data_IF_783667641375
#
_entry.id   IF_783667641375
#
_cell.length_a   1.000
_cell.length_b   1.000
_cell.length_c   1.000
_cell.angle_alpha   90.00
_cell.angle_beta   90.00
_cell.angle_gamma   90.00
#
_symmetry.space_group_name_H-M   'P 1'
#
loop_
_entity.id
_entity.type
_entity.pdbx_description
1 polymer ?
#
# COMPACT_ATOMS: atom_id res chain seq x y z
N UNK A 1 -45.40 37.85 -24.89
CA UNK A 1 -44.31 37.23 -23.81
C UNK A 1 -44.60 35.56 -23.02
N UNK A 2 -43.23 35.49 -23.49
CA UNK A 2 -42.67 34.11 -23.65
C UNK A 2 -41.37 33.51 -24.65
N UNK A 3 -40.36 34.29 -24.36
CA UNK A 3 -38.94 33.43 -24.69
C UNK A 3 -37.54 33.63 -23.27
N UNK A 4 -38.59 33.90 -22.09
CA UNK A 4 -37.21 33.70 -20.53
C UNK A 4 -37.40 32.36 -20.29
N UNK A 5 -38.11 31.58 -21.17
CA UNK A 5 -37.62 29.96 -20.17
C UNK A 5 -36.70 29.17 -20.93
N UNK A 6 -36.37 29.40 -22.34
CA UNK A 6 -35.26 28.79 -22.75
C UNK A 6 -33.33 29.07 -22.44
N UNK A 7 -33.52 30.63 -22.31
CA UNK A 7 -32.19 31.16 -21.69
C UNK A 7 -32.02 31.04 -19.63
N UNK A 8 -33.02 30.64 -19.42
CA UNK A 8 -33.16 30.37 -17.87
C UNK A 8 -32.71 29.18 -17.62
N UNK A 9 -32.65 28.34 -18.53
CA UNK A 9 -32.21 26.54 -18.76
C UNK A 9 -30.88 26.77 -18.89
N UNK A 10 -30.52 27.35 -20.31
CA UNK A 10 -28.85 27.63 -20.59
C UNK A 10 -27.93 27.97 -19.61
N UNK A 11 -28.46 28.79 -18.82
CA UNK A 11 -27.60 29.36 -17.51
C UNK A 11 -27.58 28.41 -16.74
N UNK A 12 -28.22 27.73 -15.97
CA UNK A 12 -28.11 26.77 -15.28
C UNK A 12 -27.73 25.65 -15.61
N UNK A 13 -27.96 25.05 -16.84
CA UNK A 13 -26.89 24.15 -17.29
C UNK A 13 -25.26 24.52 -17.60
N UNK A 14 -24.99 25.82 -18.15
CA UNK A 14 -23.79 25.97 -18.29
C UNK A 14 -22.95 26.63 -16.65
N UNK A 15 -23.42 26.87 -15.80
CA UNK A 15 -23.71 26.88 -14.62
C UNK A 15 -23.06 25.67 -13.58
N UNK A 16 -23.69 24.55 -13.74
CA UNK A 16 -23.73 23.02 -13.63
C UNK A 16 -22.41 22.20 -14.09
N UNK A 17 -22.02 22.77 -15.37
CA UNK A 17 -21.01 22.27 -15.88
C UNK A 17 -19.84 23.39 -15.50
N UNK A 18 -19.72 24.08 -15.50
CA UNK A 18 -18.72 24.77 -14.82
C UNK A 18 -18.26 24.48 -13.32
N UNK A 19 -19.62 24.07 -11.99
CA UNK A 19 -19.13 23.56 -11.12
C UNK A 19 -18.60 21.84 -11.32
N UNK A 20 -18.94 21.41 -12.34
CA UNK A 20 -18.32 19.82 -12.63
C UNK A 20 -17.12 19.99 -13.03
N UNK A 21 -16.60 21.07 -13.89
CA UNK A 21 -15.30 21.55 -14.37
C UNK A 21 -14.04 21.77 -13.04
N UNK A 22 -15.05 22.57 -12.11
CA UNK A 22 -14.30 22.81 -10.79
C UNK A 22 -13.80 21.92 -9.88
N UNK A 23 -14.54 20.97 -9.74
CA UNK A 23 -14.96 19.79 -9.30
C UNK A 23 -13.58 18.47 -9.71
N UNK A 24 -13.76 18.70 -10.82
CA UNK A 24 -12.51 17.96 -12.00
C UNK A 24 -11.32 18.60 -11.81
N UNK A 25 -10.92 19.55 -11.29
CA UNK A 25 -9.73 20.56 -11.45
C UNK A 25 -9.40 21.14 -12.89
N UNK A 26 -10.26 21.33 -13.65
CA UNK A 26 -9.83 22.11 -15.16
C UNK A 26 -10.01 23.39 -15.09
N UNK A 27 -11.18 23.72 -14.22
CA UNK A 27 -10.82 25.67 -14.24
C UNK A 27 -11.14 26.11 -12.94
N UNK A 28 -9.76 26.84 -12.49
CA UNK A 28 -10.20 27.41 -11.19
C UNK A 28 -11.08 29.08 -11.17
N UNK A 29 -12.09 28.65 -11.07
CA UNK A 29 -12.77 30.01 -11.38
C UNK A 29 -12.38 31.17 -10.33
N UNK A 30 -11.63 31.08 -9.03
CA UNK A 30 -10.76 31.78 -8.51
C UNK A 30 -10.08 32.59 -8.89
N UNK A 31 -9.03 32.28 -10.11
CA UNK A 31 -8.27 32.85 -11.09
C UNK A 31 -8.87 34.67 -12.02
N UNK A 32 -10.21 34.10 -11.70
CA UNK A 32 -11.19 35.61 -12.34
C UNK A 32 -11.23 36.72 -11.99
N UNK A 33 -11.32 36.54 -10.16
CA UNK A 33 -11.59 37.85 -9.70
C UNK A 33 -10.16 38.61 -9.12
N UNK A 34 -9.25 38.31 -9.36
CA UNK A 34 -7.86 39.22 -9.50
C UNK A 34 -7.46 39.32 -11.03
N UNK A 35 -7.44 40.66 -11.16
CA UNK A 35 -7.65 41.42 -12.69
C UNK A 35 -6.04 41.29 -13.19
N UNK A 36 -5.56 39.83 -13.73
CA UNK A 36 -4.37 39.40 -14.40
C UNK A 36 -4.40 39.62 -15.77
N UNK A 37 -4.18 40.58 -16.41
CA UNK A 37 -4.62 40.69 -17.78
C UNK A 37 -3.44 40.00 -18.58
N UNK A 38 -4.15 39.25 -19.04
CA UNK A 38 -2.85 38.10 -20.10
C UNK A 38 -2.25 38.93 -21.16
N UNK A 39 -0.88 38.64 -20.92
CA UNK A 39 0.40 39.04 -21.73
C UNK A 39 0.13 38.34 -22.84
N UNK A 40 0.12 38.88 -24.14
CA UNK A 40 -0.24 38.10 -25.52
C UNK A 40 1.11 37.13 -26.19
N UNK A 41 0.87 36.09 -26.54
CA UNK A 41 2.16 35.76 -26.50
C UNK A 41 2.42 36.83 -28.26
N UNK A 42 3.96 36.33 -28.78
CA UNK A 42 4.37 37.28 -29.55
C UNK A 42 4.43 36.34 -30.70
N UNK A 43 3.50 36.84 -32.02
CA UNK A 43 2.97 36.44 -33.45
C UNK A 43 4.82 36.70 -34.05
N UNK A 44 4.88 35.47 -34.49
CA UNK A 44 6.26 35.47 -35.49
C UNK A 44 5.49 35.86 -36.45
N UNK A 45 6.78 36.87 -37.05
CA UNK A 45 6.55 37.37 -38.48
C UNK A 45 7.64 37.32 -39.13
N UNK A 46 7.68 36.30 -40.77
CA UNK A 46 8.67 36.00 -40.92
C UNK A 46 9.75 37.13 -42.10
N UNK A 47 11.06 36.67 -42.58
CA UNK A 47 11.83 36.87 -43.50
C UNK A 47 13.02 36.91 -43.79
N UNK A 48 14.12 36.08 -44.12
CA UNK A 48 15.60 36.16 -44.22
C UNK A 48 15.98 37.07 -45.70
N UNK A 49 17.00 37.58 -45.96
CA UNK A 49 18.00 36.44 -46.00
C UNK A 49 19.66 37.71 -45.73
N UNK A 50 20.88 36.94 -45.82
CA UNK A 50 22.28 37.96 -46.06
C UNK A 50 22.80 38.30 -44.81
N UNK A 51 24.46 37.98 -44.99
CA UNK A 51 25.70 36.93 -45.59
C UNK A 51 26.86 37.45 -44.59
N UNK A 52 27.25 35.65 -44.93
CA UNK A 52 28.74 35.87 -45.19
C UNK A 52 29.83 36.57 -43.94
N UNK A 53 30.60 35.45 -43.66
CA UNK A 53 32.24 35.09 -43.31
C UNK A 53 32.54 33.76 -42.64
N UNK A 54 32.87 32.50 -44.02
CA UNK A 54 34.11 32.20 -43.71
C UNK A 54 34.92 31.86 -42.76
N UNK A 55 35.74 30.90 -42.54
CA UNK A 55 36.07 29.94 -43.54
C UNK A 55 36.74 28.45 -42.41
N UNK A 56 37.08 27.77 -43.52
CA UNK A 56 38.03 26.80 -43.51
C UNK A 56 37.45 24.91 -43.13
N UNK A 57 37.39 24.46 -44.18
CA UNK A 57 37.03 22.63 -44.39
C UNK A 57 38.21 22.19 -44.06
N UNK A 58 37.86 20.73 -44.60
CA UNK A 58 38.19 19.71 -43.45
C UNK A 58 39.83 19.03 -43.55
N UNK A 59 40.40 18.06 -42.96
CA UNK A 59 41.11 17.04 -43.42
C UNK A 59 40.60 15.68 -42.82
N UNK A 60 40.73 14.60 -43.86
CA UNK A 60 40.63 12.74 -43.85
C UNK A 60 41.86 12.57 -43.65
N UNK A 61 42.29 11.21 -43.49
CA UNK A 61 42.63 10.00 -43.72
C UNK A 61 42.59 9.05 -42.74
N UNK A 62 41.54 8.07 -43.74
CA UNK A 62 41.90 6.12 -43.44
C UNK A 62 42.81 5.97 -44.28
N UNK A 63 43.49 5.10 -44.30
CA UNK A 63 43.03 3.76 -44.99
C UNK A 63 43.89 2.39 -44.12
N UNK A 64 42.97 0.87 -44.09
CA UNK A 64 43.81 0.11 -44.18
C UNK A 64 44.35 -0.78 -42.90
N UNK A 65 43.74 -2.04 -42.48
CA UNK A 65 44.01 -3.39 -42.67
C UNK A 65 43.58 -3.89 -41.58
N UNK A 66 42.10 -5.21 -42.69
CA UNK A 66 42.29 -6.60 -42.29
C UNK A 66 43.37 -7.29 -43.35
N UNK A 67 43.37 -8.34 -43.27
CA UNK A 67 42.34 -10.03 -42.72
C UNK A 67 42.89 -11.01 -42.16
N UNK A 68 42.09 -11.52 -41.33
CA UNK A 68 41.59 -13.34 -41.27
C UNK A 68 42.63 -13.98 -40.41
N UNK A 69 41.60 -15.38 -40.24
CA UNK A 69 41.29 -15.46 -38.96
C UNK A 69 41.68 -16.67 -38.24
N UNK A 70 41.55 -17.00 -36.97
CA UNK A 70 41.21 -18.25 -36.40
C UNK A 70 40.49 -18.38 -35.22
N UNK A 71 39.70 -19.27 -35.09
CA UNK A 71 39.09 -19.93 -33.60
C UNK A 71 38.11 -18.87 -33.15
N UNK A 72 36.67 -19.82 -33.36
CA UNK A 72 35.84 -20.33 -33.10
C UNK A 72 36.06 -20.64 -31.65
N UNK A 73 36.17 -19.98 -30.40
CA UNK A 73 35.73 -21.05 -28.91
C UNK A 73 33.86 -20.93 -28.21
N UNK A 74 33.47 -21.77 -28.90
CA UNK A 74 31.85 -21.91 -28.35
C UNK A 74 32.28 -22.20 -26.98
N UNK A 75 31.51 -21.23 -25.39
CA UNK A 75 31.56 -22.30 -24.38
C UNK A 75 30.54 -22.88 -24.52
N UNK A 76 30.67 -24.25 -24.31
CA UNK A 76 30.34 -25.86 -24.89
C UNK A 76 28.56 -25.73 -23.89
N UNK A 77 27.60 -25.94 -23.69
CA UNK A 77 26.42 -26.01 -22.46
C UNK A 77 26.76 -26.83 -21.47
N UNK A 78 26.88 -26.68 -20.54
CA UNK A 78 26.74 -27.38 -19.25
C UNK A 78 25.75 -27.88 -19.39
N UNK A 79 25.98 -29.36 -19.42
CA UNK A 79 25.09 -30.28 -19.04
C UNK A 79 23.75 -30.15 -17.89
N UNK A 80 23.02 -30.54 -17.99
CA UNK A 80 21.63 -29.81 -17.55
C UNK A 80 22.18 -30.81 -15.90
N UNK A 81 22.20 -30.22 -14.92
CA UNK A 81 22.46 -30.91 -13.70
C UNK A 81 21.15 -31.76 -13.36
N UNK A 82 20.84 -32.85 -12.56
CA UNK A 82 19.71 -34.05 -12.73
C UNK A 82 18.79 -32.81 -11.44
N UNK A 83 17.26 -33.15 -11.22
CA UNK A 83 16.81 -32.64 -10.71
C UNK A 83 17.14 -33.14 -8.77
N UNK A 84 17.29 -32.21 -8.37
CA UNK A 84 17.04 -33.25 -6.53
C UNK A 84 15.95 -33.75 -6.48
N UNK A 85 16.20 -34.97 -5.62
CA UNK A 85 15.23 -36.24 -5.10
C UNK A 85 14.30 -35.95 -4.29
N UNK A 86 12.85 -36.05 -4.58
CA UNK A 86 12.14 -35.76 -3.95
C UNK A 86 12.53 -35.96 -2.35
N UNK A 87 12.21 -34.92 -1.44
CA UNK A 87 12.65 -35.32 0.19
C UNK A 87 11.03 -36.00 0.71
N UNK A 88 11.26 -37.28 0.84
CA UNK A 88 10.56 -38.17 1.38
C UNK A 88 9.26 -37.50 2.58
N UNK A 89 8.59 -37.85 2.41
CA UNK A 89 7.30 -37.51 3.36
C UNK A 89 7.61 -38.37 4.67
N UNK A 90 7.30 -37.16 5.99
CA UNK A 90 7.08 -37.76 7.36
C UNK A 90 6.25 -39.14 7.75
N UNK A 91 6.81 -39.81 7.86
CA UNK A 91 5.75 -40.89 8.29
C UNK A 91 4.80 -40.66 9.60
N UNK A 92 3.76 -40.75 9.95
CA UNK A 92 3.05 -40.18 10.95
C UNK A 92 3.20 -40.81 12.61
N UNK A 93 3.35 -39.75 13.41
CA UNK A 93 3.24 -39.90 14.83
C UNK A 93 1.90 -41.26 15.08
N UNK A 94 1.80 -42.44 15.57
CA UNK A 94 1.25 -43.77 15.97
C UNK A 94 1.98 -43.45 17.42
N UNK A 95 1.49 -43.47 18.47
CA UNK A 95 0.36 -44.06 19.69
C UNK A 95 0.38 -43.36 20.39
N UNK A 96 -0.81 -43.50 21.55
CA UNK A 96 -1.88 -43.00 22.21
C UNK A 96 -1.47 -42.89 23.74
N UNK A 97 -2.05 -41.86 24.33
CA UNK A 97 -2.41 -41.16 25.53
C UNK A 97 -2.59 -39.61 25.72
N UNK A 98 -3.34 -39.01 26.41
CA UNK A 98 -4.44 -39.58 27.54
C UNK A 98 -5.72 -38.61 27.38
N UNK A 99 -7.03 -38.89 26.94
CA UNK A 99 -8.09 -37.81 26.70
C UNK A 99 -8.79 -37.83 28.27
N UNK A 100 -8.95 -37.15 29.13
CA UNK A 100 -9.94 -37.31 30.54
C UNK A 100 -11.40 -37.90 29.94
N UNK A 101 -11.55 -39.08 30.65
CA UNK A 101 -12.77 -39.58 30.18
C UNK A 101 -13.90 -38.42 31.17
N UNK A 102 -15.02 -38.55 29.86
CA UNK A 102 -15.84 -37.96 30.31
C UNK A 102 -17.09 -38.86 30.50
N UNK A 103 -16.96 -39.69 31.86
CA UNK A 103 -18.46 -40.48 31.91
C UNK A 103 -19.35 -39.96 31.94
N UNK A 104 -20.74 -40.16 31.54
CA UNK A 104 -22.21 -39.79 31.91
C UNK A 104 -22.47 -39.83 33.28
N UNK A 105 -23.01 -38.99 33.94
CA UNK A 105 -23.68 -39.74 35.70
C UNK A 105 -25.09 -40.39 34.74
N UNK A 106 -24.73 -41.34 36.11
CA UNK A 106 -26.55 -42.51 36.07
C UNK A 106 -27.44 -41.37 36.08
N UNK A 107 -28.71 -42.03 35.59
CA UNK A 107 -30.01 -41.30 36.24
C UNK A 107 -30.69 -42.59 37.07
N UNK A 108 -31.42 -42.21 38.33
CA UNK A 108 -32.33 -43.08 38.44
C UNK A 108 -33.67 -42.05 38.41
N UNK A 109 -35.09 -42.19 38.19
CA UNK A 109 -35.98 -41.65 38.60
C UNK A 109 -37.25 -41.72 39.86
N UNK A 110 -38.02 -41.26 40.07
CA UNK A 110 -39.81 -41.61 40.75
C UNK A 110 -39.23 -40.75 42.06
N UNK A 111 -40.20 -39.87 42.39
CA UNK A 111 -42.17 -39.87 42.24
C UNK A 111 -42.26 -38.53 43.34
N UNK A 112 -43.39 -38.03 42.65
CA UNK A 112 -44.33 -37.42 43.63
C UNK A 112 -44.44 -36.39 44.17
N UNK A 113 -45.90 -35.61 43.86
CA UNK A 113 -46.38 -34.31 43.67
C UNK A 113 -46.88 -33.83 45.30
N UNK A 114 -46.53 -32.75 45.47
CA UNK A 114 -47.51 -31.30 45.72
C UNK A 114 -46.70 -30.23 46.25
N UNK A 115 -47.50 -29.22 46.40
CA UNK A 115 -46.63 -27.83 46.81
C UNK A 115 -47.07 -27.21 47.79
N UNK A 116 -46.17 -26.46 48.51
CA UNK A 116 -47.01 -25.17 48.89
C UNK A 116 -45.97 -23.88 48.99
N UNK A 117 -46.23 -22.63 48.78
CA UNK A 117 -45.81 -21.31 48.67
C UNK A 117 -44.87 -21.03 48.69
N UNK A 118 -44.23 -19.75 47.79
CA UNK A 118 -43.48 -18.75 48.28
C UNK A 118 -43.69 -17.92 49.57
N UNK A 119 -43.08 -17.06 50.12
CA UNK A 119 -41.63 -16.46 49.75
C UNK A 119 -40.60 -16.51 50.51
N UNK A 120 -38.98 -15.77 49.80
CA UNK A 120 -38.11 -15.55 50.62
C UNK A 120 -36.69 -15.53 49.54
N UNK A 121 -36.39 -14.33 49.12
CA UNK A 121 -35.35 -13.89 48.47
C UNK A 121 -34.34 -14.85 48.77
N UNK A 122 -33.40 -15.77 48.02
CA UNK A 122 -32.12 -15.94 47.80
C UNK A 122 -31.74 -15.59 45.97
N UNK A 123 -30.70 -14.67 46.48
CA UNK A 123 -30.10 -14.48 44.48
C UNK A 123 -29.96 -15.70 44.26
N UNK A 124 -30.00 -15.95 42.81
CA UNK A 124 -29.67 -16.90 41.77
C UNK A 124 -28.51 -16.11 41.09
N UNK A 125 -27.19 -17.02 40.94
CA UNK A 125 -26.27 -16.19 40.60
C UNK A 125 -26.53 -16.20 39.12
N UNK A 126 -26.04 -15.25 38.65
CA UNK A 126 -26.55 -14.31 37.23
C UNK A 126 -25.26 -14.80 36.78
N UNK A 127 -25.70 -16.20 35.54
CA UNK A 127 -25.17 -16.74 34.56
C UNK A 127 -24.62 -15.45 33.49
N UNK A 128 -23.51 -14.81 33.68
CA UNK A 128 -22.81 -13.95 32.88
C UNK A 128 -23.33 -14.39 31.40
N UNK A 129 -23.94 -13.79 30.44
CA UNK A 129 -24.42 -13.90 29.13
C UNK A 129 -22.97 -13.99 28.29
N UNK A 130 -22.81 -15.02 27.32
CA UNK A 130 -21.97 -15.04 26.81
C UNK A 130 -21.54 -13.52 25.99
N UNK A 131 -20.10 -12.98 26.10
CA UNK A 131 -20.13 -11.51 25.30
C UNK A 131 -20.39 -11.38 24.19
N UNK A 132 -21.75 -10.39 23.66
CA UNK A 132 -22.05 -10.30 22.09
C UNK A 132 -20.45 -10.30 21.21
N UNK A 133 -20.78 -10.83 19.64
CA UNK A 133 -19.55 -11.02 19.46
C UNK A 133 -18.96 -9.55 18.59
N UNK A 134 -19.80 -8.37 18.92
CA UNK A 134 -19.12 -7.10 18.38
C UNK A 134 -18.87 -6.75 19.70
N UNK A 135 -18.85 -6.75 20.75
CA UNK A 135 -18.20 -6.51 22.42
C UNK A 135 -16.68 -7.44 22.43
N UNK A 136 -16.54 -8.16 22.44
CA UNK A 136 -15.44 -8.72 22.18
C UNK A 136 -14.08 -7.63 20.95
N UNK A 137 -14.62 -7.60 19.63
CA UNK A 137 -14.16 -6.55 18.78
C UNK A 137 -14.14 -5.06 19.26
N UNK A 138 -14.87 -4.56 19.89
CA UNK A 138 -14.87 -3.28 20.91
C UNK A 138 -13.44 -3.53 21.54
N UNK A 139 -13.45 -4.51 22.48
CA UNK A 139 -12.51 -3.96 24.07
C UNK A 139 -11.19 -4.73 23.00
N UNK A 140 -11.12 -5.30 22.15
CA UNK A 140 -9.90 -5.76 21.45
C UNK A 140 -9.10 -4.52 20.57
N UNK A 141 -9.99 -3.75 19.87
CA UNK A 141 -9.61 -2.25 19.18
C UNK A 141 -9.42 -1.48 20.35
N UNK A 142 -10.18 -0.97 21.90
CA UNK A 142 -9.44 -0.30 22.57
C UNK A 142 -7.69 -0.37 22.85
N UNK A 143 -7.85 -1.72 23.09
CA UNK A 143 -5.94 -1.97 23.61
C UNK A 143 -5.30 -1.67 22.27
N UNK A 144 -5.48 -2.02 21.18
CA UNK A 144 -5.05 -1.47 20.16
C UNK A 144 -4.82 -0.28 20.08
N UNK A 145 -5.91 0.65 20.41
CA UNK A 145 -5.43 1.72 20.54
C UNK A 145 -4.66 2.45 21.14
N UNK A 146 -4.84 1.92 22.66
CA UNK A 146 -3.66 2.21 23.62
C UNK A 146 -2.64 1.68 23.59
N UNK A 147 -1.80 0.98 22.67
CA UNK A 147 -0.77 0.05 22.48
C UNK A 147 -0.45 1.17 21.46
N UNK A 148 -1.09 1.64 20.42
CA UNK A 148 -0.76 2.51 19.72
C UNK A 148 -0.37 3.97 19.94
N UNK A 149 -0.99 4.75 20.88
CA UNK A 149 -0.81 5.95 21.72
C UNK A 149 0.39 5.78 22.70
N UNK A 150 0.84 4.61 23.14
CA UNK A 150 1.75 4.07 23.77
C UNK A 150 3.05 4.28 22.94
N UNK A 151 3.21 3.82 21.98
CA UNK A 151 3.75 3.37 21.00
C UNK A 151 4.44 5.15 20.60
N UNK A 152 3.52 5.33 20.41
CA UNK A 152 3.47 6.73 19.48
C UNK A 152 4.51 8.15 20.58
N UNK A 153 3.67 8.02 22.17
CA UNK A 153 4.33 8.71 22.77
C UNK A 153 5.82 8.54 23.66
N UNK A 154 6.09 7.04 23.44
CA UNK A 154 7.48 6.87 23.56
C UNK A 154 8.77 7.56 22.97
N UNK A 155 9.67 7.60 23.89
CA UNK A 155 10.52 8.24 23.17
C UNK A 155 12.34 7.92 22.78
N UNK A 156 12.44 6.55 23.20
CA UNK A 156 13.14 5.40 23.09
C UNK A 156 12.71 4.34 22.58
N UNK A 157 14.25 3.61 22.08
CA UNK A 157 14.03 2.38 21.28
C UNK A 157 13.32 1.24 22.48
N UNK A 158 13.82 1.15 23.84
CA UNK A 158 13.71 0.35 24.58
C UNK A 158 12.33 0.36 24.99
N UNK A 159 11.63 1.64 25.29
CA UNK A 159 10.21 1.28 25.19
C UNK A 159 9.48 1.00 24.31
N UNK A 160 9.60 1.09 22.94
CA UNK A 160 8.86 0.83 21.83
C UNK A 160 8.97 -0.24 21.50
N UNK A 161 10.18 -1.25 22.06
CA UNK A 161 10.80 -2.99 21.75
C UNK A 161 9.13 -3.38 22.31
N UNK A 162 8.89 -3.36 23.44
CA UNK A 162 7.31 -4.34 24.15
C UNK A 162 6.25 -4.20 23.55
N UNK A 163 6.12 -3.17 22.89
CA UNK A 163 5.06 -2.42 21.99
C UNK A 163 4.71 -2.68 20.71
N UNK A 164 6.02 -3.36 19.70
CA UNK A 164 6.06 -3.41 18.32
C UNK A 164 6.28 -5.32 18.54
N UNK A 165 5.83 -5.65 16.90
CA UNK A 165 6.23 -6.80 16.60
C UNK A 165 7.76 -7.30 16.51
N UNK A 166 8.19 -8.66 16.87
CA UNK A 166 9.48 -8.45 16.26
C UNK A 166 10.00 -7.60 14.94
N UNK A 167 11.04 -6.96 14.78
CA UNK A 167 11.18 -6.66 13.45
C UNK A 167 12.39 -7.37 12.51
N UNK A 168 12.06 -7.59 11.37
CA UNK A 168 13.56 -8.22 10.55
C UNK A 168 14.66 -7.72 10.87
N UNK A 169 14.67 -6.35 10.70
CA UNK A 169 15.83 -5.82 10.95
C UNK A 169 16.79 -6.21 11.98
N UNK A 170 18.09 -5.46 12.00
CA UNK A 170 18.60 -5.74 13.20
C UNK A 170 18.61 -4.86 14.38
N UNK A 171 19.15 -5.22 15.78
CA UNK A 171 18.60 -4.42 16.63
C UNK A 171 19.87 -3.36 16.27
N UNK A 172 21.04 -3.29 15.75
CA UNK A 172 21.96 -2.30 15.15
C UNK A 172 20.99 -1.54 14.01
N UNK A 173 20.45 -1.90 13.66
CA UNK A 173 19.43 -0.93 12.73
C UNK A 173 18.45 -0.36 13.33
N UNK A 174 17.76 -0.86 14.05
CA UNK A 174 16.94 -0.40 14.85
C UNK A 174 16.89 1.06 15.62
N UNK A 175 18.31 1.04 16.27
CA UNK A 175 18.92 1.73 17.10
C UNK A 175 19.26 2.78 15.67
N UNK A 176 19.43 2.57 14.39
CA UNK A 176 20.10 3.88 13.56
C UNK A 176 18.52 4.38 13.23
N UNK A 177 17.17 3.71 13.23
CA UNK A 177 15.57 4.07 12.65
C UNK A 177 15.11 5.09 13.64
N UNK A 178 14.08 5.52 13.03
CA UNK A 178 13.16 6.36 13.97
C UNK A 178 12.74 5.93 14.91
N UNK A 179 12.68 4.91 15.22
CA UNK A 179 12.13 4.25 16.44
C UNK A 179 13.03 4.02 17.76
N UNK A 180 14.25 4.72 17.92
CA UNK A 180 15.52 5.18 18.43
C UNK A 180 15.35 6.39 19.48
N UNK A 181 14.61 7.55 18.77
CA UNK A 181 14.15 8.73 19.06
C UNK A 181 13.02 9.44 19.40
N UNK A 182 12.58 10.43 19.79
CA UNK A 182 11.12 11.00 19.87
C UNK A 182 10.86 11.52 18.46
N UNK A 183 9.29 11.05 18.53
CA UNK A 183 8.47 11.08 16.85
C UNK A 183 8.27 12.32 17.05
N UNK A 184 7.82 12.81 15.80
CA UNK A 184 7.26 14.13 15.48
C UNK A 184 6.12 14.43 16.17
N UNK A 185 5.51 15.40 16.60
CA UNK A 185 4.04 15.55 17.59
C UNK A 185 3.31 14.87 16.68
N UNK A 186 2.44 13.91 17.35
CA UNK A 186 1.08 13.63 16.34
C UNK A 186 0.13 14.75 16.55
N UNK A 187 -0.94 14.67 15.53
CA UNK A 187 -1.55 15.78 15.39
C UNK A 187 -3.05 14.71 15.11
N UNK A 188 -3.28 13.85 14.65
CA UNK A 188 -4.42 13.13 15.36
C UNK A 188 -4.01 11.86 14.42
N UNK A 189 -4.71 10.68 15.43
CA UNK A 189 -4.64 8.98 14.62
C UNK A 189 -5.95 8.69 14.77
N UNK A 190 -6.49 8.21 13.79
CA UNK A 190 -7.57 7.36 13.67
C UNK A 190 -7.63 5.63 12.76
N UNK A 191 -8.51 5.34 13.79
CA UNK A 191 -9.00 4.10 12.91
C UNK A 191 -9.50 3.76 11.82
N UNK A 192 -8.81 2.99 10.79
CA UNK A 192 -9.24 3.03 9.47
C UNK A 192 -10.26 2.09 9.57
N UNK A 193 -10.16 0.68 9.54
CA UNK A 193 -10.75 -0.56 9.13
C UNK A 193 -9.84 -1.96 9.87
N UNK A 194 -10.39 -2.81 10.41
CA UNK A 194 -10.15 -4.40 10.92
C UNK A 194 -10.26 -5.26 10.07
N UNK A 195 -9.12 -5.85 9.33
CA UNK A 195 -8.94 -6.35 8.10
C UNK A 195 -8.63 -7.70 8.69
N UNK A 196 -9.87 -8.94 8.65
CA UNK A 196 -9.31 -10.19 9.72
C UNK A 196 -8.21 -10.88 7.83
N UNK A 197 -7.33 -11.50 8.76
CA UNK A 197 -6.24 -12.59 7.74
C UNK A 197 -6.78 -13.83 8.04
N UNK A 198 -8.02 -14.55 7.34
CA UNK A 198 -8.56 -16.07 7.60
C UNK A 198 -7.32 -16.80 7.35
N UNK A 199 -6.24 -16.82 7.00
CA UNK A 199 -5.32 -17.85 6.66
C UNK A 199 -4.36 -18.26 8.06
N UNK A 200 -4.46 -17.02 8.97
CA UNK A 200 -3.43 -17.13 10.12
C UNK A 200 -4.10 -16.77 11.13
N UNK A 201 -5.48 -16.43 11.52
CA UNK A 201 -6.34 -15.93 12.29
C UNK A 201 -5.90 -14.44 13.01
N UNK A 202 -5.08 -14.20 12.31
CA UNK A 202 -4.52 -12.90 12.46
C UNK A 202 -5.52 -11.59 12.27
N UNK A 203 -5.66 -10.74 13.01
CA UNK A 203 -6.18 -9.35 12.72
C UNK A 203 -5.27 -8.22 12.76
N UNK A 204 -5.48 -7.36 11.88
CA UNK A 204 -4.63 -6.19 11.52
C UNK A 204 -5.51 -4.88 11.45
N UNK A 205 -5.43 -4.18 12.73
CA UNK A 205 -5.90 -2.62 12.34
C UNK A 205 -4.88 -1.64 12.16
N UNK A 206 -5.56 -1.11 11.23
CA UNK A 206 -5.41 -0.41 10.22
C UNK A 206 -5.68 1.66 10.87
N UNK A 207 -4.22 2.04 10.83
CA UNK A 207 -4.40 3.17 11.81
C UNK A 207 -4.23 4.56 10.48
N UNK A 208 -5.00 5.66 10.19
CA UNK A 208 -4.23 6.74 9.57
C UNK A 208 -3.79 7.58 10.60
N UNK A 209 -2.54 7.46 10.51
CA UNK A 209 -1.74 8.79 11.70
C UNK A 209 -0.88 9.89 10.84
N UNK A 210 -1.05 11.21 11.93
CA UNK A 210 -0.87 12.71 10.90
C UNK A 210 0.06 12.96 11.89
N UNK A 211 0.99 12.99 11.76
CA UNK A 211 2.41 13.80 12.47
C UNK A 211 2.36 15.55 11.77
N UNK A 212 2.16 16.62 13.04
CA UNK A 212 2.85 18.13 12.24
C UNK A 212 4.09 17.69 12.07
N UNK A 213 4.70 18.39 10.74
CA UNK A 213 5.79 19.17 10.35
C UNK A 213 5.64 20.51 10.66
N UNK A 214 7.24 20.78 11.59
CA UNK A 214 7.43 22.05 12.03
C UNK A 214 8.63 22.67 10.80
N UNK A 215 8.92 21.93 10.02
CA UNK A 215 10.08 22.56 8.68
C UNK A 215 8.83 23.28 7.60
N UNK A 216 7.65 22.65 7.81
CA UNK A 216 7.12 23.13 6.73
C UNK A 216 5.23 23.17 7.19
N UNK A 217 5.12 24.37 7.52
CA UNK A 217 3.98 24.79 8.41
C UNK A 217 2.61 24.06 7.81
N UNK A 218 2.44 24.07 6.30
CA UNK A 218 1.28 23.13 5.66
C UNK A 218 1.31 21.65 4.97
N UNK A 219 2.94 21.32 5.34
CA UNK A 219 2.65 19.96 5.35
C UNK A 219 2.91 18.74 6.65
N UNK A 220 1.83 17.89 6.22
CA UNK A 220 1.57 16.87 7.51
C UNK A 220 2.54 15.76 6.81
N UNK A 221 3.24 15.04 7.59
CA UNK A 221 3.45 13.14 7.53
C UNK A 221 2.23 12.70 7.61
N UNK A 222 1.68 12.30 6.64
CA UNK A 222 0.43 11.71 6.87
C UNK A 222 0.91 9.93 6.04
N UNK A 223 0.38 8.79 7.16
CA UNK A 223 1.01 7.74 7.34
C UNK A 223 -0.51 6.70 7.59
N UNK A 224 0.17 5.35 7.24
CA UNK A 224 -0.84 4.10 7.85
C UNK A 224 0.16 3.65 8.81
N UNK A 225 -0.28 3.25 10.10
CA UNK A 225 -0.15 2.29 10.86
C UNK A 225 -0.70 1.13 10.87
N UNK A 226 0.25 0.09 11.72
CA UNK A 226 -0.54 -1.37 11.47
C UNK A 226 -0.29 -1.73 13.32
N UNK A 227 -1.40 -1.97 13.38
CA UNK A 227 -1.53 -3.10 15.10
C UNK A 227 -1.54 -4.61 14.45
N UNK A 228 -0.97 -5.49 15.07
CA UNK A 228 -1.15 -6.48 14.81
C UNK A 228 -1.44 -7.40 15.65
N UNK A 229 -2.63 -8.31 16.00
CA UNK A 229 -2.92 -9.04 16.95
C UNK A 229 -2.65 -10.00 16.36
N UNK A 230 -2.16 -11.22 16.98
CA UNK A 230 -2.02 -12.52 16.61
C UNK A 230 -2.54 -14.15 18.22
N UNK A 231 -3.21 -14.76 17.28
CA UNK A 231 -3.47 -16.24 18.31
C UNK A 231 -2.60 -16.04 19.19
N UNK A 232 -2.65 -16.03 21.01
CA UNK A 232 -1.81 -16.28 22.07
C UNK A 232 -0.66 -15.27 21.69
N UNK A 233 -0.76 -14.31 21.37
CA UNK A 233 0.04 -12.76 21.85
C UNK A 233 -1.06 -12.05 21.50
N UNK A 234 -0.68 -11.67 23.19
CA UNK A 234 -1.62 -10.31 23.61
C UNK A 234 -0.15 -9.84 24.37
N UNK A 235 -0.70 -8.16 24.89
CA UNK A 235 -1.64 -7.23 23.59
C UNK A 235 -1.68 -7.56 22.01
N UNK A 236 -2.23 -6.94 21.43
CA UNK A 236 -1.92 -6.55 20.14
C UNK A 236 -0.86 -5.29 19.73
N UNK A 237 0.20 -5.53 18.85
CA UNK A 237 1.72 -5.00 18.67
C UNK A 237 1.72 -3.79 17.33
N UNK A 238 2.33 -3.16 17.38
CA UNK A 238 2.95 -2.16 16.51
C UNK A 238 3.32 -3.17 15.38
N UNK A 239 3.30 -2.82 14.37
CA UNK A 239 4.39 -3.55 12.84
C UNK A 239 5.32 -2.80 12.62
N UNK A 240 6.40 -2.93 13.40
CA UNK A 240 7.77 -2.31 13.37
C UNK A 240 8.65 -1.62 12.02
N UNK A 241 9.05 -2.77 10.98
CA UNK A 241 8.91 -2.59 9.96
C UNK A 241 8.19 -1.77 8.76
N UNK A 242 6.83 -2.10 8.65
CA UNK A 242 5.98 -1.13 8.28
C UNK A 242 6.61 0.48 9.13
N UNK A 243 6.10 0.04 9.86
CA UNK A 243 6.56 1.98 10.50
C UNK A 243 7.27 2.61 10.18
N UNK A 244 8.71 1.92 9.94
CA UNK A 244 9.66 2.58 9.91
C UNK A 244 10.21 2.86 8.30
N UNK A 245 9.43 1.91 7.67
CA UNK A 245 9.25 1.99 6.19
C UNK A 245 8.29 3.43 5.87
N UNK A 246 7.38 3.64 6.17
CA UNK A 246 6.52 5.06 6.02
C UNK A 246 7.21 6.25 6.63
N UNK A 247 7.97 6.01 8.19
CA UNK A 247 7.72 7.20 8.77
C UNK A 247 9.27 7.78 8.12
N UNK A 248 9.97 7.03 7.52
CA UNK A 248 11.97 7.39 6.74
C UNK A 248 11.28 7.67 5.46
N UNK A 249 9.82 7.34 5.26
CA UNK A 249 9.76 7.72 3.60
C UNK A 249 10.82 6.97 2.57
N UNK A 250 10.52 5.56 2.94
CA UNK A 250 11.37 4.41 2.47
C UNK A 250 10.62 4.30 1.04
N UNK A 251 9.76 4.30 0.79
CA UNK A 251 8.96 4.10 -0.55
C UNK A 251 9.46 5.74 -1.32
N UNK A 252 9.47 6.86 -1.18
CA UNK A 252 9.58 7.64 -1.64
C UNK A 252 11.34 7.70 -2.17
N UNK A 253 12.17 7.46 -1.25
CA UNK A 253 13.75 6.85 -1.50
C UNK A 253 13.71 5.88 -1.81
N UNK A 254 13.11 4.73 -2.39
CA UNK A 254 13.09 3.93 -3.07
C UNK A 254 12.40 4.52 -4.89
N UNK A 255 11.91 5.06 -5.13
CA UNK A 255 12.19 5.85 -6.15
C UNK A 255 12.56 7.02 -6.79
N UNK A 256 13.37 7.44 -5.82
CA UNK A 256 14.93 8.10 -6.64
C UNK A 256 15.49 8.02 -7.92
N UNK A 257 15.85 6.61 -7.31
CA UNK A 257 17.33 6.11 -7.72
C UNK A 257 17.14 4.24 -8.64
N UNK A 258 17.29 4.49 -9.56
CA UNK A 258 17.23 2.34 -10.08
C UNK A 258 18.06 1.78 -9.02
N UNK A 259 17.50 1.01 -8.99
CA UNK A 259 18.00 -0.45 -7.93
C UNK A 259 17.59 -1.76 -9.04
N UNK A 260 18.04 -2.60 -9.12
CA UNK A 260 18.03 -3.91 -9.78
C UNK A 260 17.30 -4.62 -8.57
N UNK A 261 17.65 -4.16 -7.09
CA UNK A 261 17.52 -4.83 -6.13
C UNK A 261 15.61 -4.73 -5.62
N UNK A 262 15.33 -7.01 -5.72
CA UNK A 262 13.45 -6.37 -5.32
C UNK A 262 13.74 -6.12 -4.22
N UNK A 263 12.44 -5.10 -3.41
CA UNK A 263 12.21 -4.95 -2.34
C UNK A 263 10.85 -4.91 -2.08
N UNK A 264 10.19 -5.36 -0.90
CA UNK A 264 8.82 -5.51 -0.58
C UNK A 264 8.50 -4.24 0.34
N UNK A 265 7.37 -3.77 0.04
CA UNK A 265 6.70 -2.43 0.78
C UNK A 265 5.39 -3.00 1.55
N UNK A 266 5.00 -2.56 2.53
CA UNK A 266 3.84 -2.04 2.94
C UNK A 266 3.62 -0.87 2.29
N UNK A 267 2.39 -0.67 1.96
CA UNK A 267 1.96 0.78 1.15
C UNK A 267 0.62 0.42 0.75
N UNK A 268 -0.15 1.68 0.26
CA UNK A 268 -1.02 1.63 -0.39
C UNK A 268 -0.98 1.81 -1.77
N UNK A 269 -2.34 0.70 -2.47
CA UNK A 269 -2.02 0.61 -3.64
C UNK A 269 -3.39 0.95 -4.59
N UNK A 270 -3.44 1.77 -5.02
CA UNK A 270 -4.35 2.18 -6.39
C UNK A 270 -3.98 2.05 -7.40
N UNK A 271 -5.07 0.89 -7.85
CA UNK A 271 -4.76 0.70 -9.34
C UNK A 271 -5.75 1.85 -10.19
N UNK A 272 -4.64 1.53 -11.42
CA UNK A 272 -5.40 3.00 -12.66
C UNK A 272 -5.22 2.36 -14.17
N UNK A 273 -5.43 2.83 -14.77
CA UNK A 273 -5.29 2.59 -16.40
C UNK A 273 -3.93 3.28 -16.02
N UNK A 274 -2.76 2.62 -17.19
CA UNK A 274 -1.50 3.43 -17.83
C UNK A 274 -1.83 4.70 -18.97
N UNK A 275 -2.79 4.78 -19.56
CA UNK A 275 -2.88 5.35 -20.85
C UNK A 275 -2.45 7.12 -20.66
N UNK A 276 -2.94 7.95 -19.27
CA UNK A 276 -2.30 9.03 -19.13
C UNK A 276 -0.72 9.32 -18.51
N UNK A 277 -0.04 8.02 -18.82
CA UNK A 277 1.32 7.90 -17.74
C UNK A 277 2.34 8.70 -18.78
N UNK A 278 2.95 9.71 -18.45
CA UNK A 278 3.87 10.57 -19.59
C UNK A 278 5.49 9.63 -19.79
N UNK A 279 5.43 9.02 -18.94
CA UNK A 279 7.07 8.27 -18.78
C UNK A 279 6.86 6.98 -19.21
N UNK A 280 5.63 6.51 -20.03
CA UNK A 280 6.15 5.30 -20.29
C UNK A 280 5.17 4.99 -21.69
N UNK A 281 6.10 4.54 -22.54
CA UNK A 281 6.14 4.17 -24.10
C UNK A 281 4.50 3.83 -23.96
N UNK A 282 4.38 4.39 -25.07
CA UNK A 282 2.95 4.47 -25.53
C UNK A 282 2.91 2.73 -25.63
N UNK A 283 3.17 2.11 -26.37
CA UNK A 283 3.07 0.32 -26.44
C UNK A 283 3.03 -0.64 -25.14
N UNK A 284 3.79 0.17 -24.54
CA UNK A 284 3.47 -0.36 -22.90
C UNK A 284 2.31 0.07 -22.26
N UNK A 285 1.67 1.43 -22.32
CA UNK A 285 0.70 1.71 -21.60
C UNK A 285 -0.28 0.63 -21.93
N UNK A 286 -1.19 0.58 -23.04
CA UNK A 286 -2.12 -0.12 -23.64
C UNK A 286 -1.57 -1.95 -22.87
N UNK A 287 -0.86 -2.30 -22.62
CA UNK A 287 -0.35 -3.52 -22.10
C UNK A 287 -0.34 -3.67 -20.70
N UNK A 288 -0.02 -2.38 -19.87
CA UNK A 288 0.35 -2.25 -18.43
C UNK A 288 -1.18 -1.79 -17.73
N UNK A 289 -1.35 -2.08 -16.48
CA UNK A 289 -2.12 -1.45 -15.21
C UNK A 289 -0.82 -0.58 -14.85
N UNK A 290 -1.33 0.89 -14.14
CA UNK A 290 -0.45 1.94 -13.01
C UNK A 290 -1.17 1.33 -12.14
N UNK A 291 -0.16 1.14 -10.75
CA UNK A 291 -0.60 1.06 -9.55
C UNK A 291 0.37 2.58 -8.77
N UNK A 292 -1.05 2.99 -8.40
CA UNK A 292 -0.38 4.45 -7.54
C UNK A 292 0.05 4.17 -6.05
N UNK A 293 1.17 4.12 -5.74
CA UNK A 293 1.74 3.79 -4.47
C UNK A 293 1.81 4.78 -3.66
N UNK A 294 1.14 4.68 -2.68
CA UNK A 294 0.85 5.86 -1.39
C UNK A 294 1.33 4.99 0.19
N UNK A 295 2.12 6.51 0.57
CA UNK A 295 1.76 5.89 2.40
C UNK A 295 0.41 6.00 3.15
N UNK A 296 -0.33 7.04 2.54
CA UNK A 296 -1.43 7.19 3.13
C UNK A 296 -2.62 7.58 1.97
N UNK A 297 -3.81 7.20 1.76
CA UNK A 297 -5.04 7.41 1.14
C UNK A 297 -5.31 8.58 0.53
N UNK A 298 -4.82 9.80 1.44
CA UNK A 298 -5.02 11.28 1.33
C UNK A 298 -3.47 11.87 0.80
N UNK A 299 -2.52 10.70 0.55
CA UNK A 299 -0.99 11.46 0.18
C UNK A 299 -1.28 11.61 -1.07
N UNK A 300 0.10 12.12 -1.44
CA UNK A 300 0.45 11.79 -3.15
C UNK A 300 0.85 10.94 -2.93
N UNK A 301 0.82 10.27 -4.13
CA UNK A 301 1.96 8.95 -4.53
C UNK A 301 3.49 9.30 -4.29
N UNK A 302 4.04 8.35 -3.57
CA UNK A 302 5.77 7.91 -3.48
C UNK A 302 6.14 7.88 -5.09
N UNK A 303 5.35 6.81 -5.62
CA UNK A 303 5.64 6.49 -7.34
C UNK A 303 4.07 5.81 -7.59
N UNK A 304 4.52 5.70 -9.40
CA UNK A 304 3.75 4.72 -10.02
C UNK A 304 4.67 3.30 -9.95
N UNK A 305 3.79 2.49 -9.98
CA UNK A 305 4.36 1.01 -10.53
C UNK A 305 3.75 0.51 -11.38
N UNK A 306 4.01 -0.40 -12.02
CA UNK A 306 3.17 -1.51 -13.55
C UNK A 306 3.06 -2.74 -13.33
N UNK A 307 1.66 -3.02 -13.87
CA UNK A 307 1.49 -4.28 -14.04
C UNK A 307 0.94 -4.25 -15.47
N UNK A 308 2.36 -5.85 -16.10
CA UNK A 308 1.50 -6.49 -17.34
C UNK A 308 -0.11 -7.02 -17.20
N UNK A 309 -1.13 -6.39 -17.89
CA UNK A 309 -2.36 -6.97 -17.99
C UNK A 309 -2.60 -8.90 -18.43
N UNK A 310 -0.86 -9.30 -18.66
CA UNK A 310 -0.67 -10.92 -19.11
C UNK A 310 0.03 -11.46 -17.82
N UNK A 311 0.25 -10.61 -17.30
CA UNK A 311 0.71 -11.01 -15.71
C UNK A 311 -0.12 -12.15 -14.80
N UNK A 312 -0.17 -13.16 -14.37
CA UNK A 312 -0.92 -14.16 -13.27
C UNK A 312 -1.13 -13.10 -12.17
N UNK A 313 -0.52 -12.37 -11.58
CA UNK A 313 -0.95 -11.74 -10.96
C UNK A 313 -1.47 -10.30 -10.91
N UNK A 314 -2.74 -10.33 -12.24
CA UNK A 314 -3.76 -9.69 -12.84
C UNK A 314 -4.50 -10.45 -11.92
N UNK A 315 -4.72 -11.75 -11.58
CA UNK A 315 -6.01 -12.64 -10.85
C UNK A 315 -6.02 -12.34 -9.64
N UNK A 316 -5.12 -11.99 -9.11
CA UNK A 316 -4.96 -11.14 -7.66
C UNK A 316 -5.24 -9.41 -7.17
N UNK A 317 -5.83 -8.52 -8.08
CA UNK A 317 -5.87 -7.40 -8.11
C UNK A 317 -7.25 -7.18 -7.94
N UNK A 318 -8.11 -7.87 -8.60
CA UNK A 318 -9.35 -7.86 -9.79
C UNK A 318 -9.82 -8.67 -10.34
N UNK A 319 -11.50 -9.06 -10.32
CA UNK A 319 -11.81 -9.72 -11.71
C UNK A 319 -11.42 -9.30 -12.93
N UNK A 320 -11.12 -9.51 -13.56
CA UNK A 320 -11.15 -9.11 -15.34
C UNK A 320 -12.38 -8.73 -15.58
N UNK A 321 -12.31 -7.45 -15.50
CA UNK A 321 -13.40 -6.79 -16.50
C UNK A 321 -13.67 -5.08 -15.87
N UNK A 322 -13.87 -4.96 -14.20
CA UNK A 322 -14.09 -3.84 -13.48
C UNK A 322 -12.71 -3.21 -13.06
N UNK A 323 -11.64 -2.99 -13.89
CA UNK A 323 -10.92 -1.75 -13.79
C UNK A 323 -11.62 -0.62 -14.57
N UNK A 324 -11.38 0.53 -14.51
CA UNK A 324 -10.59 0.91 -13.52
C UNK A 324 -10.70 1.84 -12.17
N UNK A 325 -11.84 1.36 -11.42
CA UNK A 325 -11.89 2.03 -10.13
C UNK A 325 -12.06 1.07 -9.26
N UNK A 326 -10.61 0.40 -8.57
CA UNK A 326 -10.19 0.04 -6.93
C UNK A 326 -10.26 1.09 -6.10
N UNK A 327 -10.58 0.78 -5.02
CA UNK A 327 -10.10 1.74 -4.03
C UNK A 327 -8.72 1.76 -3.61
N UNK A 328 -8.46 2.64 -3.20
CA UNK A 328 -7.06 2.61 -2.56
C UNK A 328 -7.00 1.12 -1.41
N UNK A 329 -6.43 0.13 -1.24
CA UNK A 329 -5.99 -0.82 -0.66
C UNK A 329 -4.94 -0.68 -0.04
N UNK A 330 -4.64 -1.25 1.29
CA UNK A 330 -3.74 -1.41 1.70
C UNK A 330 -2.87 -2.92 1.63
N UNK A 331 -1.86 -2.68 1.33
CA UNK A 331 -1.34 -4.46 0.71
C UNK A 331 0.41 -4.22 1.07
N UNK A 332 1.01 -5.63 0.91
CA UNK A 332 2.40 -5.74 1.13
C UNK A 332 2.78 -5.89 -0.13
N UNK A 333 3.79 -5.64 -0.76
CA UNK A 333 3.91 -5.79 -2.37
C UNK A 333 5.34 -5.56 -2.68
N UNK A 334 5.73 -6.36 -3.87
CA UNK A 334 7.31 -6.29 -3.90
C UNK A 334 7.31 -5.65 -5.37
N UNK A 335 8.34 -4.80 -5.75
CA UNK A 335 8.96 -4.23 -6.34
C UNK A 335 9.92 -4.53 -6.72
N UNK A 336 10.47 -3.90 -8.17
CA UNK A 336 11.89 -3.74 -8.80
C UNK A 336 12.01 -3.23 -9.95
N UNK A 337 13.15 -2.26 -10.19
CA UNK A 337 13.37 -1.34 -11.42
C UNK A 337 13.56 -2.01 -12.52
N UNK A 338 12.35 -1.93 -13.46
CA UNK A 338 12.67 -2.68 -14.37
C UNK A 338 14.01 -0.95 -15.55
N UNK A 339 15.65 -1.44 -15.45
CA UNK A 339 15.98 -0.69 -16.42
C UNK A 339 16.65 -1.62 -17.69
N UNK A 340 16.13 -2.18 -18.51
CA UNK A 340 16.51 -2.72 -19.86
C UNK A 340 16.37 -1.29 -20.86
N UNK A 341 15.63 -0.84 -20.55
CA UNK A 341 15.81 0.72 -21.30
C UNK A 341 16.06 1.61 -20.75
N UNK A 342 17.34 2.33 -20.91
CA UNK A 342 17.96 3.27 -20.43
C UNK A 342 17.07 4.36 -20.30
N UNK A 343 16.37 5.01 -21.67
CA UNK A 343 15.08 6.14 -21.64
C UNK A 343 14.24 5.68 -20.67
N UNK A 344 13.58 4.96 -20.56
CA UNK A 344 12.06 4.73 -19.97
C UNK A 344 12.34 3.50 -18.71
N UNK A 345 13.06 3.92 -17.91
CA UNK A 345 13.28 3.19 -16.77
C UNK A 345 12.01 3.29 -15.71
N UNK A 346 11.14 2.72 -15.21
CA UNK A 346 10.14 2.38 -14.14
C UNK A 346 10.41 1.08 -13.75
N UNK A 347 9.04 1.43 -12.37
CA UNK A 347 9.09 0.49 -11.03
C UNK A 347 7.97 -0.69 -11.64
N UNK A 348 8.24 -1.98 -11.86
CA UNK A 348 7.42 -3.17 -11.95
C UNK A 348 7.22 -3.71 -10.34
N UNK A 349 6.03 -4.33 -10.25
CA UNK A 349 5.20 -4.84 -9.66
C UNK A 349 5.31 -6.42 -9.92
N UNK A 350 6.40 -7.03 -9.02
CA UNK A 350 7.09 -8.52 -9.06
C UNK A 350 6.81 -9.00 -8.57
N UNK A 351 5.30 -9.05 -7.31
CA UNK A 351 4.80 -9.79 -6.20
C UNK A 351 3.64 -8.74 -5.55
N UNK A 352 2.70 -9.93 -5.10
CA UNK A 352 1.94 -9.25 -4.44
C UNK A 352 1.95 -10.41 -3.21
N UNK A 353 2.82 -10.13 -2.48
CA UNK A 353 2.75 -10.80 -0.53
C UNK A 353 1.68 -11.01 -0.22
N UNK A 354 0.89 -10.05 0.36
CA UNK A 354 -0.55 -9.89 0.93
C UNK A 354 -1.62 -8.95 0.18
N UNK A 355 -2.83 -9.70 0.13
CA UNK A 355 -3.92 -8.83 -0.50
C UNK A 355 -4.55 -8.07 0.31
N UNK A 356 -4.94 -6.95 -0.31
CA UNK A 356 -5.82 -6.03 0.01
C UNK A 356 -7.10 -5.94 -0.25
N UNK A 357 -7.39 -6.65 -1.07
CA UNK A 357 -8.57 -6.85 -2.35
C UNK A 357 -9.50 -8.00 -2.43
N UNK A 358 -9.22 -8.21 -0.92
CA UNK A 358 -10.44 -9.82 -0.97
C UNK A 358 -11.64 -8.89 -0.46
N UNK A 359 -12.72 -9.90 -0.74
CA UNK A 359 -14.13 -9.36 -0.35
C UNK A 359 -14.56 -10.41 0.57
#
# INVERSE_FOLDING_TARGET
>A
MRVVFPLAFLLVAAALVLVVLQAVGFVNLWDFKTGSTPTAPPTPKPTAPSEVKSDVQPDVPAPDATPNPESIQTPSPAAPTPPPKPVTEPAPPTAPGEFPDLAPPPAPGGVSSKPPAAPGAATSPQVKNPPKAGSLVEGRRFLANEILDQFLSAKTLEERLPLMTKSTRSHEDLKKSCLAGPLKTVKSNYFAEMVPRLEDDMRQYLYYVSFEDKTEIRERLLMVVQVVERPGIHPPRVHADAFIEHYEKLLENYAEKPTEKITTFHCIAEARTADLVKNLPEELKSQMIRLEIKSHPRGEPAFDAFLSKNSPLMDRIGPRGDFPYVEPRFCVLSFRWNTKNAEHKFIELTDIVTLGWEK
#
